data_IF_326263280353
#
_entry.id   IF_326263280353
#
_cell.length_a   1.000
_cell.length_b   1.000
_cell.length_c   1.000
_cell.angle_alpha   90.00
_cell.angle_beta   90.00
_cell.angle_gamma   90.00
#
_symmetry.space_group_name_H-M   'P 1'
#
loop_
_entity.id
_entity.type
_entity.pdbx_description
1 polymer ?
#
# COMPACT_ATOMS: atom_id res chain seq x y z
N UNK A 1 3.64 13.00 -0.15
CA UNK A 1 5.24 13.37 0.20
C UNK A 1 6.23 14.10 -0.60
N UNK A 2 6.25 13.38 -1.86
CA UNK A 2 7.19 13.59 -2.71
C UNK A 2 6.89 14.70 -3.81
N UNK A 3 5.80 15.29 -3.82
CA UNK A 3 5.18 16.34 -4.76
C UNK A 3 4.29 17.53 -4.11
N UNK A 4 3.95 17.04 -3.01
CA UNK A 4 3.51 18.32 -1.75
C UNK A 4 4.44 18.90 -1.03
N UNK A 5 4.77 18.01 -0.52
CA UNK A 5 5.81 18.17 1.08
C UNK A 5 7.85 18.68 0.89
N UNK A 6 7.89 17.67 -0.75
CA UNK A 6 9.22 17.84 -0.95
C UNK A 6 10.15 17.03 -0.21
N UNK A 7 9.49 15.79 0.55
CA UNK A 7 10.20 14.92 1.26
C UNK A 7 10.22 13.57 0.30
N UNK A 8 11.04 12.39 1.25
CA UNK A 8 11.37 11.13 0.19
C UNK A 8 10.53 10.28 0.49
N UNK A 9 9.46 9.68 0.26
CA UNK A 9 8.53 8.25 0.57
C UNK A 9 9.68 6.79 0.57
N UNK A 10 9.78 6.46 1.98
CA UNK A 10 10.62 5.45 1.98
C UNK A 10 9.58 4.33 2.54
N UNK A 11 9.26 3.27 1.33
CA UNK A 11 8.39 2.41 1.60
C UNK A 11 8.65 1.23 2.45
N UNK A 12 8.22 0.74 3.09
CA UNK A 12 8.29 -0.49 3.91
C UNK A 12 7.30 -1.57 4.34
N UNK A 13 8.10 -2.59 4.75
CA UNK A 13 6.86 -3.70 5.29
C UNK A 13 6.13 -2.89 6.36
N UNK A 14 5.14 -4.09 6.33
CA UNK A 14 3.92 -3.42 7.42
C UNK A 14 4.48 -3.83 8.65
N UNK A 15 3.28 -3.26 10.08
CA UNK A 15 3.81 -3.62 11.02
C UNK A 15 4.60 -2.59 11.91
N UNK A 16 4.42 -1.91 12.57
CA UNK A 16 4.61 -0.58 13.44
C UNK A 16 6.19 -1.24 13.87
N UNK A 17 6.75 -2.11 14.31
CA UNK A 17 8.10 -2.70 14.61
C UNK A 17 8.77 -2.18 13.55
N UNK A 18 8.52 -2.75 12.05
CA UNK A 18 9.36 -2.95 10.94
C UNK A 18 9.40 -1.71 10.50
N UNK A 19 8.59 -0.49 10.98
CA UNK A 19 8.69 0.76 10.11
C UNK A 19 9.38 1.58 11.32
N UNK A 20 9.58 1.29 12.47
CA UNK A 20 9.93 2.23 13.71
C UNK A 20 11.38 1.24 13.51
N UNK A 21 11.97 0.41 13.31
CA UNK A 21 13.20 0.06 13.23
C UNK A 21 14.19 0.27 11.99
N UNK A 22 13.35 0.37 11.03
CA UNK A 22 13.44 0.93 9.47
C UNK A 22 13.86 2.20 9.92
N UNK A 23 13.08 3.33 9.97
CA UNK A 23 13.33 4.40 10.58
C UNK A 23 14.63 5.03 11.15
N UNK A 24 14.80 4.02 12.55
CA UNK A 24 16.06 4.23 13.25
C UNK A 24 17.53 3.67 12.45
N UNK A 25 16.95 3.09 11.82
CA UNK A 25 18.31 2.36 10.80
C UNK A 25 18.72 3.53 9.66
N UNK A 26 17.72 3.48 9.25
CA UNK A 26 17.95 5.43 8.21
C UNK A 26 18.90 6.04 8.75
N UNK A 27 17.88 6.72 9.93
CA UNK A 27 18.73 8.20 10.99
C UNK A 27 20.34 7.19 11.41
N UNK A 28 20.58 5.88 11.89
CA UNK A 28 21.77 5.65 12.02
C UNK A 28 23.12 5.84 10.63
N UNK A 29 22.19 5.42 9.37
CA UNK A 29 23.31 5.66 8.25
C UNK A 29 22.94 7.34 7.90
N UNK A 30 22.68 8.22 8.37
CA UNK A 30 22.54 9.36 8.52
C UNK A 30 21.56 9.88 7.38
N UNK A 31 20.09 9.52 7.16
CA UNK A 31 19.20 10.14 6.32
C UNK A 31 18.39 10.13 6.96
N UNK A 32 18.01 11.55 7.05
CA UNK A 32 16.80 11.93 7.91
C UNK A 32 15.09 11.63 7.72
N UNK A 33 15.24 11.17 8.43
CA UNK A 33 13.84 10.16 8.58
C UNK A 33 13.39 10.70 10.17
N UNK A 34 12.44 11.34 10.05
CA UNK A 34 11.21 12.48 11.22
C UNK A 34 10.77 11.12 11.36
N UNK A 35 9.78 10.64 10.72
CA UNK A 35 8.50 9.91 11.06
C UNK A 35 8.89 8.75 10.33
N UNK A 36 7.87 7.38 11.08
CA UNK A 36 7.86 6.25 10.59
C UNK A 36 6.00 6.08 11.01
N UNK A 37 5.49 6.09 10.02
CA UNK A 37 3.97 5.70 10.23
C UNK A 37 3.40 4.28 8.99
N UNK A 38 2.30 4.07 9.66
CA UNK A 38 1.57 2.81 9.07
C UNK A 38 0.11 3.51 8.51
N UNK A 39 -1.16 3.19 7.71
CA UNK A 39 -2.06 2.90 7.00
C UNK A 39 -2.88 2.81 8.19
N UNK A 40 -2.53 1.80 9.09
CA UNK A 40 -3.05 1.64 10.38
C UNK A 40 -3.23 2.36 11.33
N UNK A 41 -2.73 3.71 11.30
CA UNK A 41 -2.32 4.95 12.17
C UNK A 41 -1.60 5.02 13.19
N UNK A 42 -0.62 3.81 13.71
CA UNK A 42 0.63 3.58 13.91
C UNK A 42 1.82 4.86 13.54
N UNK A 43 2.38 5.35 14.68
CA UNK A 43 3.34 6.32 14.03
C UNK A 43 4.03 6.77 15.13
N UNK A 44 5.50 6.72 14.94
CA UNK A 44 6.54 7.50 16.02
C UNK A 44 7.42 8.54 15.06
N UNK A 45 7.73 9.53 15.96
CA UNK A 45 8.19 10.65 15.81
C UNK A 45 9.56 10.35 16.23
N UNK A 46 10.34 10.91 15.47
CA UNK A 46 11.87 11.78 15.85
C UNK A 46 12.23 11.95 17.29
N UNK A 47 11.13 12.85 17.18
CA UNK A 47 11.48 14.01 18.53
C UNK A 47 10.46 13.40 19.94
N UNK A 48 10.11 12.11 19.80
CA UNK A 48 9.49 11.67 20.70
C UNK A 48 10.23 9.94 20.94
N UNK A 49 11.97 10.42 19.97
CA UNK A 49 12.61 9.05 20.57
C UNK A 49 12.07 8.02 19.58
N UNK A 50 11.00 8.08 18.66
CA UNK A 50 10.32 6.99 17.79
C UNK A 50 9.69 5.92 19.18
N UNK A 51 9.26 6.74 19.75
CA UNK A 51 8.03 5.94 20.73
C UNK A 51 6.49 5.91 19.76
N UNK A 52 5.69 4.62 19.60
CA UNK A 52 4.70 3.91 18.94
C UNK A 52 3.43 4.72 19.86
N UNK A 53 3.31 5.91 20.01
CA UNK A 53 3.11 7.09 20.56
C UNK A 53 1.25 8.02 19.86
N UNK A 54 0.32 7.29 19.58
CA UNK A 54 -1.07 7.60 19.71
C UNK A 54 -1.05 8.77 20.35
N UNK A 55 -0.83 8.96 21.68
CA UNK A 55 -1.30 9.83 22.68
C UNK A 55 -0.74 11.07 22.17
N UNK A 56 0.51 11.28 21.89
CA UNK A 56 1.72 12.25 21.25
C UNK A 56 0.98 12.86 20.03
N UNK A 57 0.69 12.06 19.01
CA UNK A 57 0.68 11.96 17.89
C UNK A 57 -1.20 12.97 17.78
N UNK A 58 -1.64 12.42 18.88
CA UNK A 58 -3.00 13.23 18.50
C UNK A 58 -2.96 14.54 19.08
N UNK A 59 -1.95 14.82 20.15
CA UNK A 59 -1.70 16.30 21.13
C UNK A 59 -1.09 16.96 19.85
N UNK A 60 -0.24 16.46 18.90
CA UNK A 60 0.06 17.31 17.95
C UNK A 60 -0.76 17.90 16.72
N UNK A 61 -1.70 16.92 16.52
CA UNK A 61 -2.98 17.08 15.59
C UNK A 61 -3.50 18.59 16.41
N UNK A 62 -4.42 18.21 17.68
CA UNK A 62 -4.52 19.52 18.50
C UNK A 62 -4.09 20.47 18.28
N UNK A 63 -2.96 20.54 18.54
CA UNK A 63 -2.44 21.99 18.71
C UNK A 63 -1.80 22.43 17.08
N UNK A 64 -2.21 21.82 16.14
CA UNK A 64 -2.21 22.68 14.58
C UNK A 64 -3.29 22.43 14.24
N UNK A 65 -4.22 22.28 14.58
CA UNK A 65 -5.83 22.35 14.68
C UNK A 65 -6.31 23.92 15.24
N UNK A 66 -5.37 23.87 16.43
CA UNK A 66 -5.47 24.98 17.35
C UNK A 66 -5.46 26.42 16.46
N UNK A 67 -3.82 26.43 15.79
CA UNK A 67 -3.35 27.39 14.93
C UNK A 67 -3.51 27.58 13.83
N UNK A 68 -4.21 26.22 12.92
CA UNK A 68 -5.01 26.78 11.72
C UNK A 68 -6.67 27.41 12.05
N UNK A 69 -7.10 27.03 13.43
CA UNK A 69 -8.60 27.90 13.68
C UNK A 69 -8.05 28.99 13.95
N UNK A 70 -6.72 29.63 14.57
CA UNK A 70 -6.51 30.89 14.93
C UNK A 70 -6.34 31.92 13.27
N UNK A 71 -6.37 31.16 12.58
CA UNK A 71 -6.24 31.24 10.91
C UNK A 71 -7.26 31.51 10.39
N UNK A 72 -8.62 31.36 10.67
CA UNK A 72 -9.27 31.09 10.22
C UNK A 72 -9.52 29.67 9.21
N UNK A 73 -8.75 28.64 9.08
CA UNK A 73 -8.60 27.78 8.85
C UNK A 73 -8.90 26.65 9.41
N UNK A 74 -9.61 25.50 8.47
CA UNK A 74 -9.91 23.89 9.44
C UNK A 74 -8.86 22.97 8.79
N UNK A 75 -8.72 21.87 9.57
CA UNK A 75 -7.73 20.87 9.34
C UNK A 75 -7.65 20.15 7.77
N UNK A 76 -8.79 20.14 7.60
CA UNK A 76 -9.51 19.73 6.04
C UNK A 76 -8.74 20.24 5.33
N UNK A 77 -7.76 21.76 5.29
CA UNK A 77 -7.64 22.51 4.50
C UNK A 77 -6.31 22.11 4.29
N UNK A 78 -5.77 21.38 5.24
CA UNK A 78 -4.18 20.73 5.07
C UNK A 78 -4.43 19.67 3.58
N UNK A 79 -5.37 18.64 3.40
CA UNK A 79 -5.67 17.98 2.55
C UNK A 79 -6.22 18.22 1.35
N UNK A 80 -6.52 19.35 0.84
CA UNK A 80 -7.40 20.24 0.05
C UNK A 80 -7.04 19.88 -1.57
N UNK A 81 -5.14 19.71 -1.45
CA UNK A 81 -4.11 19.30 -2.61
C UNK A 81 -4.23 17.92 -2.84
N UNK A 82 -4.94 17.27 -1.67
CA UNK A 82 -4.78 15.23 -1.79
C UNK A 82 -5.64 15.02 -2.91
N UNK A 83 -5.19 14.07 -4.16
CA UNK A 83 -5.87 13.84 -4.97
C UNK A 83 -6.37 12.07 -4.41
N UNK A 84 -7.38 12.13 -4.29
CA UNK A 84 -7.97 10.90 -3.62
C UNK A 84 -8.13 10.01 -5.41
N UNK A 85 -8.21 8.43 -5.53
CA UNK A 85 -8.51 7.60 -6.50
C UNK A 85 -9.97 7.52 -6.77
N UNK A 86 -10.42 7.83 -8.01
CA UNK A 86 -11.45 7.64 -8.55
C UNK A 86 -12.25 6.28 -8.05
N UNK A 87 -11.21 5.19 -8.17
CA UNK A 87 -11.83 4.26 -8.19
C UNK A 87 -10.80 3.22 -6.70
N UNK A 88 -10.88 2.14 -5.99
CA UNK A 88 -10.64 1.47 -4.89
C UNK A 88 -11.45 0.48 -5.16
N UNK A 89 -10.51 -1.16 -4.75
CA UNK A 89 -11.14 -2.01 -4.66
C UNK A 89 -10.11 -3.06 -3.70
N UNK A 90 -10.35 -3.35 -3.21
CA UNK A 90 -9.74 -4.90 -2.04
C UNK A 90 -9.99 -6.32 -2.45
N UNK A 91 -9.25 -7.01 -2.67
CA UNK A 91 -9.86 -8.51 -3.31
C UNK A 91 -9.21 -9.36 -2.00
N UNK A 92 -9.84 -10.68 -1.49
CA UNK A 92 -9.03 -11.36 -0.51
C UNK A 92 -9.02 -12.90 -1.44
N UNK A 93 -7.96 -13.06 -1.71
CA UNK A 93 -8.35 -14.36 -2.45
C UNK A 93 -7.46 -15.67 -1.14
N UNK A 94 -8.78 -16.50 -0.93
CA UNK A 94 -8.47 -17.62 -0.16
C UNK A 94 -7.06 -18.84 -0.74
N UNK A 95 -6.30 -18.69 0.13
CA UNK A 95 -5.41 -20.16 -0.44
C UNK A 95 -5.81 -21.42 -0.12
N UNK A 96 -5.91 -22.34 -1.21
CA UNK A 96 -6.78 -23.62 -0.46
C UNK A 96 -5.39 -24.63 -0.03
N UNK A 97 -4.31 -24.54 -0.25
CA UNK A 97 -3.30 -25.45 -0.06
C UNK A 97 -2.83 -25.38 1.59
N UNK A 98 -2.44 -26.24 2.31
CA UNK A 98 -2.51 -26.43 4.26
C UNK A 98 -1.00 -25.55 3.81
N UNK A 99 0.02 -25.79 2.73
CA UNK A 99 1.39 -24.51 3.19
C UNK A 99 0.83 -23.69 2.28
N UNK A 100 0.26 -22.41 2.93
CA UNK A 100 0.00 -21.46 2.61
C UNK A 100 1.00 -20.56 2.18
N UNK A 101 1.70 -20.43 3.22
CA UNK A 101 2.92 -19.34 3.01
C UNK A 101 3.83 -19.64 1.80
N UNK A 102 4.17 -21.10 1.20
CA UNK A 102 5.01 -21.53 0.41
C UNK A 102 4.56 -21.16 -0.98
N UNK A 103 3.55 -21.32 -1.00
CA UNK A 103 2.16 -21.11 -2.11
C UNK A 103 1.78 -19.86 -2.42
N UNK A 104 1.55 -18.60 -1.54
CA UNK A 104 1.40 -17.87 -1.31
C UNK A 104 2.66 -16.66 -2.11
N UNK A 105 3.90 -17.31 -1.56
CA UNK A 105 5.50 -16.80 -2.06
C UNK A 105 6.36 -17.30 -3.25
N UNK A 106 5.43 -18.25 -3.42
CA UNK A 106 5.40 -18.93 -5.27
C UNK A 106 4.59 -17.97 -6.51
N UNK A 107 3.18 -17.94 -5.89
CA UNK A 107 2.52 -16.91 -6.35
C UNK A 107 3.21 -15.65 -6.89
N UNK A 108 3.34 -15.15 -5.38
CA UNK A 108 4.18 -13.11 -5.81
C UNK A 108 5.78 -13.79 -6.81
N UNK A 109 5.95 -15.00 -6.96
CA UNK A 109 7.65 -14.86 -7.82
C UNK A 109 6.64 -15.19 -9.02
N UNK A 110 5.75 -16.00 -9.19
CA UNK A 110 5.12 -15.76 -10.40
C UNK A 110 4.83 -14.96 -11.11
N UNK A 111 3.83 -14.01 -10.54
CA UNK A 111 3.56 -12.73 -10.97
C UNK A 111 4.58 -11.63 -11.13
N UNK A 112 5.47 -11.77 -10.14
CA UNK A 112 6.36 -11.09 -10.77
C UNK A 112 7.46 -11.33 -12.15
N UNK A 113 7.69 -12.99 -12.54
CA UNK A 113 8.30 -13.24 -13.86
C UNK A 113 6.93 -12.54 -14.86
N UNK A 114 5.78 -13.27 -14.74
CA UNK A 114 4.32 -12.72 -15.20
C UNK A 114 4.94 -10.69 -16.14
N UNK A 115 4.80 -10.31 -14.58
CA UNK A 115 5.18 -8.85 -15.26
C UNK A 115 6.17 -8.14 -15.74
N UNK A 116 7.52 -9.31 -15.55
CA UNK A 116 8.46 -9.05 -16.67
C UNK A 116 8.29 -9.44 -18.35
N UNK A 117 7.35 -9.98 -18.43
CA UNK A 117 6.93 -10.74 -19.78
C UNK A 117 6.33 -9.63 -20.25
N UNK A 118 4.98 -9.10 -19.73
CA UNK A 118 4.56 -7.99 -20.04
C UNK A 118 4.73 -6.41 -19.90
N UNK A 119 5.78 -6.67 -19.76
CA UNK A 119 6.80 -4.88 -19.67
C UNK A 119 5.99 -4.45 -18.81
N UNK A 120 5.50 -4.92 -17.53
CA UNK A 120 4.59 -3.71 -16.51
C UNK A 120 5.79 -3.30 -15.28
N UNK A 121 5.46 -2.12 -14.94
CA UNK A 121 6.32 -1.14 -14.51
C UNK A 121 5.89 -1.57 -12.63
N UNK A 122 6.69 -2.15 -12.23
CA UNK A 122 7.17 -3.13 -10.98
C UNK A 122 7.91 -2.19 -10.05
N UNK A 123 7.19 -2.04 -9.23
CA UNK A 123 7.95 -0.87 -7.82
C UNK A 123 9.22 -1.44 -7.69
N UNK A 124 10.52 -0.49 -7.31
CA UNK A 124 11.82 -0.86 -6.99
C UNK A 124 11.76 -1.34 -5.54
N UNK A 125 10.89 -1.03 -5.02
CA UNK A 125 10.88 -1.38 -3.53
C UNK A 125 9.81 -2.27 -3.26
N UNK A 126 9.46 -3.63 -3.29
CA UNK A 126 8.69 -4.42 -3.14
C UNK A 126 8.90 -5.30 -2.12
N UNK A 127 8.82 -4.85 -0.88
CA UNK A 127 9.44 -5.48 0.39
C UNK A 127 8.47 -6.12 0.85
N UNK A 128 7.03 -6.06 0.24
CA UNK A 128 5.77 -7.02 1.10
C UNK A 128 4.99 -7.17 -0.26
N UNK A 129 5.26 -8.52 -0.60
CA UNK A 129 4.07 -9.07 -2.15
C UNK A 129 4.94 -8.15 -3.24
N UNK A 130 4.04 -7.56 -4.22
CA UNK A 130 4.47 -6.86 -5.72
C UNK A 130 3.11 -5.92 -5.66
N UNK A 131 4.10 -4.70 -5.83
CA UNK A 131 3.37 -3.51 -6.16
C UNK A 131 3.01 -3.40 -7.97
N UNK A 132 2.84 -3.40 -8.95
CA UNK A 132 2.80 -2.76 -10.02
C UNK A 132 1.78 -1.52 -10.31
N UNK A 133 2.05 -0.30 -11.36
CA UNK A 133 1.51 0.44 -11.63
C UNK A 133 1.04 0.30 -12.88
N UNK A 134 0.04 1.30 -13.57
CA UNK A 134 -0.43 1.18 -15.21
C UNK A 134 -0.22 2.53 -15.25
N UNK A 135 -0.02 2.58 -16.74
CA UNK A 135 -0.57 4.28 -17.93
C UNK A 135 -1.87 4.20 -17.79
N UNK A 136 -2.51 5.15 -18.23
CA UNK A 136 -3.43 5.95 -18.42
C UNK A 136 -4.60 4.66 -19.06
N UNK A 137 -3.68 4.08 -20.26
CA UNK A 137 -4.21 3.18 -21.25
C UNK A 137 -3.99 1.35 -21.05
N UNK A 138 -4.10 1.83 -19.31
CA UNK A 138 -4.08 0.64 -18.64
C UNK A 138 -4.71 0.43 -17.28
N UNK A 139 -5.67 1.24 -17.30
CA UNK A 139 -6.35 1.20 -16.19
C UNK A 139 -5.80 3.06 -15.08
N UNK A 140 -5.13 3.74 -15.02
CA UNK A 140 -3.95 5.03 -14.83
C UNK A 140 -4.25 4.21 -13.12
N UNK A 141 -3.45 3.19 -12.80
CA UNK A 141 -3.52 2.79 -11.12
C UNK A 141 -2.38 2.09 -11.22
N UNK A 142 -2.21 1.16 -10.10
CA UNK A 142 -2.08 0.52 -9.05
C UNK A 142 -2.58 -0.48 -8.62
N UNK A 143 -1.69 -2.22 -8.75
CA UNK A 143 -2.39 -3.24 -8.05
C UNK A 143 -1.13 -3.44 -6.55
N UNK A 144 -1.83 -3.53 -5.33
CA UNK A 144 -0.21 -4.61 -4.78
C UNK A 144 -1.09 -6.01 -4.25
N UNK A 145 -0.55 -7.01 -4.58
CA UNK A 145 -0.63 -8.50 -4.11
C UNK A 145 0.32 -8.76 -3.02
N UNK A 146 -0.66 -9.25 -2.11
CA UNK A 146 0.52 -9.50 -0.56
C UNK A 146 0.03 -10.73 0.07
N UNK A 147 0.99 -11.39 0.44
CA UNK A 147 0.19 -12.92 1.58
C UNK A 147 0.30 -12.13 2.86
N UNK A 148 -0.43 -12.57 3.66
CA UNK A 148 -1.25 -11.99 4.78
C UNK A 148 -0.34 -13.15 5.45
N UNK A 149 0.49 -12.43 6.97
CA UNK A 149 0.74 -12.78 7.89
C UNK A 149 0.45 -13.86 8.60
N UNK A 150 -0.98 -13.95 8.70
CA UNK A 150 -1.39 -14.68 9.89
C UNK A 150 -2.46 -15.98 9.17
N UNK A 151 -3.31 -15.06 7.97
CA UNK A 151 -4.57 -16.01 7.52
C UNK A 151 -3.80 -16.93 5.97
N UNK A 152 -4.38 -17.64 5.61
CA UNK A 152 -4.58 -18.41 4.38
C UNK A 152 -4.95 -17.44 3.22
N UNK A 153 -4.45 -16.10 3.04
CA UNK A 153 -5.34 -15.54 1.89
C UNK A 153 -4.24 -14.18 2.00
N UNK A 154 -4.46 -13.96 0.21
CA UNK A 154 -3.62 -12.64 -0.62
C UNK A 154 -4.73 -12.27 -0.76
N UNK A 155 -4.56 -10.91 -0.06
CA UNK A 155 -5.07 -9.61 -0.59
C UNK A 155 -4.58 -8.70 -1.39
N UNK A 156 -5.19 -8.45 -2.73
CA UNK A 156 -4.68 -7.74 -3.93
C UNK A 156 -5.78 -5.81 -3.53
N UNK A 157 -5.02 -5.63 -2.93
CA UNK A 157 -5.50 -3.66 -3.24
C UNK A 157 -5.41 -3.21 -4.43
N UNK A 158 -6.22 -2.52 -5.39
CA UNK A 158 -6.10 -1.50 -6.48
C UNK A 158 -6.99 -0.21 -6.35
N UNK A 159 -5.87 0.12 -6.57
CA UNK A 159 -6.90 2.12 -7.00
C UNK A 159 -6.35 2.32 -8.18
N UNK A 160 -7.26 3.34 -8.78
CA UNK A 160 -7.43 3.81 -9.94
C UNK A 160 -7.62 5.44 -10.11
N UNK A 161 -7.21 6.10 -11.20
CA UNK A 161 -7.64 7.57 -11.13
C UNK A 161 -8.74 7.89 -12.03
N UNK A 162 -9.31 6.79 -12.81
CA UNK A 162 -10.50 6.87 -13.81
C UNK A 162 -11.19 5.46 -13.21
N UNK A 163 -12.97 6.04 -14.10
CA UNK A 163 -13.68 5.20 -13.56
C UNK A 163 -13.58 4.02 -14.51
N UNK A 164 -13.54 2.71 -13.93
CA UNK A 164 -13.15 1.52 -14.71
C UNK A 164 -12.31 0.95 -14.76
N UNK A 165 -10.91 1.71 -14.18
CA UNK A 165 -9.78 1.22 -14.64
C UNK A 165 -8.93 0.22 -13.24
N UNK A 166 -10.25 0.27 -12.01
CA UNK A 166 -9.98 -0.93 -11.11
C UNK A 166 -10.35 -2.37 -11.63
N UNK A 167 -11.09 -1.74 -12.27
CA UNK A 167 -11.61 -3.40 -13.32
C UNK A 167 -10.49 -3.86 -14.40
N UNK A 168 -10.07 -2.85 -15.41
CA UNK A 168 -9.23 -3.48 -16.00
C UNK A 168 -7.82 -3.08 -15.92
N UNK A 169 -7.45 -3.15 -14.76
CA UNK A 169 -5.98 -3.31 -13.57
C UNK A 169 -6.65 -4.99 -13.57
N UNK A 170 -7.28 -4.86 -12.86
CA UNK A 170 -8.07 -6.85 -12.36
C UNK A 170 -8.16 -7.92 -13.75
N UNK A 171 -8.32 -7.44 -15.02
CA UNK A 171 -8.52 -8.72 -15.95
C UNK A 171 -7.15 -8.47 -16.14
N UNK A 172 -6.36 -7.38 -16.16
CA UNK A 172 -5.11 -8.23 -16.79
C UNK A 172 -3.76 -8.85 -15.57
N UNK A 173 -4.78 -8.36 -14.62
CA UNK A 173 -3.75 -9.61 -13.21
C UNK A 173 -4.27 -11.24 -13.44
N UNK A 174 -5.85 -11.31 -13.52
CA UNK A 174 -6.42 -12.40 -13.49
C UNK A 174 -5.94 -13.27 -14.80
N UNK A 175 -5.60 -12.79 -15.60
CA UNK A 175 -4.83 -13.89 -17.01
C UNK A 175 -3.59 -15.13 -16.33
N UNK A 176 -2.81 -14.30 -15.28
CA UNK A 176 -2.20 -15.06 -15.02
C UNK A 176 -2.74 -15.96 -13.16
N UNK A 177 -3.80 -15.63 -12.48
CA UNK A 177 -4.35 -15.90 -11.00
C UNK A 177 -4.86 -16.87 -11.83
N UNK A 178 -5.85 -17.08 -12.78
CA UNK A 178 -6.38 -18.22 -13.02
C UNK A 178 -5.91 -19.61 -13.52
N UNK A 179 -4.22 -19.33 -13.74
CA UNK A 179 -3.23 -20.80 -13.29
C UNK A 179 -2.93 -21.09 -12.25
N UNK A 180 -3.69 -20.00 -11.38
CA UNK A 180 -2.77 -20.68 -9.83
C UNK A 180 -3.66 -21.69 -9.27
N UNK A 181 -3.66 -22.26 -9.25
CA UNK A 181 -4.88 -24.10 -8.93
C UNK A 181 -5.23 -23.53 -7.60
N UNK A 182 -4.54 -23.24 -6.77
CA UNK A 182 -4.96 -23.07 -5.11
C UNK A 182 -4.94 -21.53 -4.34
N UNK A 183 -5.67 -20.98 -5.68
CA UNK A 183 -5.81 -19.54 -5.10
C UNK A 183 -7.43 -19.76 -5.63
N UNK A 184 -8.74 -19.16 -4.41
CA UNK A 184 -9.81 -19.26 -4.91
C UNK A 184 -10.32 -17.94 -5.75
N UNK A 185 -11.17 -18.65 -6.77
CA UNK A 185 -11.11 -17.39 -7.88
C UNK A 185 -12.36 -16.95 -7.70
N UNK A 186 -13.09 -17.32 -6.88
CA UNK A 186 -14.72 -16.87 -6.98
C UNK A 186 -14.52 -14.59 -6.32
N UNK A 187 -13.89 -14.80 -5.96
CA UNK A 187 -13.74 -12.85 -5.67
C UNK A 187 -13.49 -12.83 -6.63
N UNK A 188 -12.90 -12.71 -7.69
CA UNK A 188 -12.43 -12.11 -9.02
C UNK A 188 -13.59 -12.08 -9.82
N UNK A 189 -14.27 -13.57 -9.57
CA UNK A 189 -15.23 -13.42 -11.19
C UNK A 189 -16.31 -12.72 -10.54
N UNK A 190 -16.75 -12.57 -8.97
CA UNK A 190 -17.46 -11.64 -8.61
C UNK A 190 -17.17 -10.63 -8.60
N UNK A 191 -16.10 -9.67 -8.49
CA UNK A 191 -15.40 -8.27 -8.89
C UNK A 191 -15.72 -8.05 -10.57
N UNK A 192 -15.49 -8.88 -10.98
CA UNK A 192 -15.29 -8.57 -12.89
C UNK A 192 -16.72 -8.86 -13.79
N UNK A 193 -17.56 -9.40 -12.42
CA UNK A 193 -19.34 -9.77 -12.82
C UNK A 193 -19.94 -8.40 -12.83
N UNK A 194 -19.29 -7.50 -12.27
CA UNK A 194 -20.52 -6.13 -11.52
C UNK A 194 -19.96 -4.77 -12.58
#
# INVERSE_FOLDING_TARGET
IEGTLGGVHHRFKRGYKNVINEALRLNQEGVNCPLAIETSGHAAMRENYFLDDGAYLVTKIIIQMARLRAEGKTLDSMLESLKEPVETAELRFPILKEDFRSYGESVIAGVSAYAKTHAWNVAPDNREGIRVSFGKDKGDGWFLLRLSVHDPIMPLNIESDTVGGTKLIAEQLNDFLMECQWLGHEVMDNFLAQ
#
